data_IF_547228150796
#
_entry.id   IF_547228150796
#
_cell.length_a   1.000
_cell.length_b   1.000
_cell.length_c   1.000
_cell.angle_alpha   90.00
_cell.angle_beta   90.00
_cell.angle_gamma   90.00
#
_symmetry.space_group_name_H-M   'P 1'
#
loop_
_entity.id
_entity.type
_entity.pdbx_description
1 polymer ?
#
# COMPACT_ATOMS: atom_id res chain seq x y z
N UNK A 1 -7.81 -11.41 -20.34
CA UNK A 1 -8.30 -10.51 -18.99
C UNK A 1 -9.38 -10.60 -20.02
N UNK A 2 -10.75 -10.15 -19.42
CA UNK A 2 -12.40 -10.44 -19.90
C UNK A 2 -12.52 -8.73 -19.58
N UNK A 3 -13.05 -7.92 -19.90
CA UNK A 3 -13.57 -6.51 -19.48
C UNK A 3 -14.03 -6.65 -18.11
N UNK A 4 -14.91 -7.50 -18.07
CA UNK A 4 -15.26 -7.09 -16.53
C UNK A 4 -14.33 -7.69 -15.60
N UNK A 5 -13.32 -8.44 -15.66
CA UNK A 5 -12.23 -8.61 -14.52
C UNK A 5 -11.17 -7.46 -14.31
N UNK A 6 -11.37 -6.72 -15.59
CA UNK A 6 -10.45 -5.56 -15.27
C UNK A 6 -11.73 -4.52 -14.78
N UNK A 7 -12.33 -4.41 -15.22
CA UNK A 7 -13.20 -3.77 -14.25
C UNK A 7 -13.49 -3.49 -12.40
N UNK A 8 -13.59 -5.15 -12.32
CA UNK A 8 -14.05 -5.49 -10.55
C UNK A 8 -12.45 -5.26 -10.49
N UNK A 9 -11.26 -5.47 -11.32
CA UNK A 9 -10.09 -4.69 -10.92
C UNK A 9 -9.54 -3.56 -10.39
N UNK A 10 -10.00 -2.58 -11.52
CA UNK A 10 -9.90 -1.10 -11.35
C UNK A 10 -10.53 -0.48 -9.53
N UNK A 11 -11.77 -1.81 -9.90
CA UNK A 11 -12.66 -0.67 -8.49
C UNK A 11 -12.47 -1.42 -7.49
N UNK A 12 -11.43 -2.63 -7.25
CA UNK A 12 -11.04 -3.20 -6.24
C UNK A 12 -9.95 -2.17 -5.77
N UNK A 13 -9.29 -2.25 -6.88
CA UNK A 13 -7.89 -1.39 -6.67
C UNK A 13 -7.95 0.17 -6.36
N UNK A 14 -8.90 0.56 -6.87
CA UNK A 14 -9.48 1.75 -6.50
C UNK A 14 -9.71 2.07 -4.55
N UNK A 15 -10.40 0.89 -4.31
CA UNK A 15 -11.18 1.17 -2.87
C UNK A 15 -9.69 0.58 -1.74
N UNK A 16 -8.98 -0.34 -2.29
CA UNK A 16 -7.84 -0.21 -1.70
C UNK A 16 -6.82 0.87 -1.46
N UNK A 17 -6.51 1.56 -2.77
CA UNK A 17 -5.75 2.63 -2.77
C UNK A 17 -5.96 4.05 -1.80
N UNK A 18 -7.70 3.98 -1.65
CA UNK A 18 -7.93 5.35 -1.07
C UNK A 18 -7.88 4.38 0.43
N UNK A 19 -8.13 3.37 0.80
CA UNK A 19 -7.85 3.07 2.25
C UNK A 19 -6.63 2.90 2.63
N UNK A 20 -5.28 3.00 1.77
CA UNK A 20 -4.10 3.28 1.38
C UNK A 20 -3.60 4.99 2.15
N UNK A 21 -4.14 5.58 1.90
CA UNK A 21 -4.23 6.65 1.35
C UNK A 21 -4.53 7.34 2.66
N UNK A 22 -5.70 7.26 2.85
CA UNK A 22 -6.21 7.78 3.90
C UNK A 22 -5.95 7.47 5.74
N UNK A 23 -5.19 6.12 5.23
CA UNK A 23 -5.02 5.40 6.43
C UNK A 23 -3.45 5.98 7.23
N UNK A 24 -2.79 5.81 5.91
CA UNK A 24 -0.77 6.91 5.76
C UNK A 24 -1.51 8.30 6.07
N UNK A 25 -2.11 8.88 5.98
CA UNK A 25 -2.03 10.24 6.47
C UNK A 25 -2.73 10.66 7.63
N UNK A 26 -3.47 9.59 7.87
CA UNK A 26 -3.25 9.35 9.67
C UNK A 26 -2.25 8.80 10.92
N UNK A 27 -1.53 8.03 9.84
CA UNK A 27 -0.08 7.63 10.53
C UNK A 27 0.71 8.84 10.28
N UNK A 28 0.81 9.51 9.48
CA UNK A 28 1.71 10.67 9.52
C UNK A 28 1.02 11.76 10.79
N UNK A 29 -0.01 11.75 11.53
CA UNK A 29 -0.49 11.80 12.67
C UNK A 29 -0.06 11.58 13.96
N UNK A 30 -0.43 10.04 13.98
CA UNK A 30 0.30 9.02 14.91
C UNK A 30 1.37 7.80 14.55
N UNK A 31 2.36 8.02 13.99
CA UNK A 31 3.44 7.26 13.95
C UNK A 31 4.05 6.21 14.34
N UNK A 32 3.05 6.06 15.59
CA UNK A 32 3.40 5.28 16.78
C UNK A 32 2.43 3.67 16.36
N UNK A 33 1.31 4.44 15.32
CA UNK A 33 0.03 3.75 16.02
C UNK A 33 0.23 2.34 15.10
N UNK A 34 0.81 1.18 15.72
CA UNK A 34 0.58 -0.40 15.56
C UNK A 34 -0.67 -0.94 14.97
N UNK A 35 -1.50 -0.17 14.90
CA UNK A 35 -3.09 -0.92 14.71
C UNK A 35 -2.90 0.03 13.20
N UNK A 36 -2.90 1.08 12.71
CA UNK A 36 -2.47 1.49 11.41
C UNK A 36 -1.45 1.24 10.76
N UNK A 37 -0.26 1.20 11.09
CA UNK A 37 0.53 0.35 10.34
C UNK A 37 0.23 -1.17 9.69
N UNK A 38 -0.37 -1.68 10.59
CA UNK A 38 -0.57 -3.14 10.20
C UNK A 38 -2.08 -3.01 9.36
N UNK A 39 -2.59 -2.13 9.34
CA UNK A 39 -3.86 -1.84 8.31
C UNK A 39 -3.57 -1.44 6.71
N UNK A 40 -2.27 -0.63 7.12
CA UNK A 40 -1.40 0.12 5.98
C UNK A 40 -0.87 -0.97 5.16
N UNK A 41 -0.34 -1.93 6.06
CA UNK A 41 0.56 -3.45 5.30
C UNK A 41 -0.30 -4.33 4.63
N UNK A 42 -1.91 -4.53 5.32
CA UNK A 42 -2.54 -5.23 4.96
C UNK A 42 -3.24 -4.77 3.59
N UNK A 43 -3.44 -3.75 3.10
CA UNK A 43 -4.04 -2.99 1.58
C UNK A 43 -2.63 -3.27 0.78
N UNK A 44 -2.05 -2.67 1.02
CA UNK A 44 -0.65 -3.05 0.21
C UNK A 44 -0.58 -3.87 -0.30
N UNK A 45 -0.24 -5.47 0.66
CA UNK A 45 -0.44 -6.29 0.29
C UNK A 45 -1.42 -6.93 -0.49
N UNK A 46 -2.82 -6.91 -0.19
CA UNK A 46 -4.10 -6.82 -1.21
C UNK A 46 -3.51 -6.47 -2.49
N UNK A 47 -3.41 -5.55 -2.35
CA UNK A 47 -3.01 -4.73 -3.85
C UNK A 47 -2.30 -5.25 -4.45
N UNK A 48 -0.52 -5.55 -3.97
CA UNK A 48 0.17 -6.06 -4.26
C UNK A 48 -0.18 -7.49 -5.21
N UNK A 49 -1.14 -8.35 -4.13
CA UNK A 49 -1.78 -9.65 -4.94
C UNK A 49 -2.74 -9.65 -5.88
N UNK A 50 -3.17 -8.53 -5.82
CA UNK A 50 -4.40 -8.47 -7.10
C UNK A 50 -3.43 -7.53 -8.80
N UNK A 51 -2.52 -6.92 -7.89
CA UNK A 51 -1.72 -6.65 -9.46
C UNK A 51 -1.22 -8.10 -9.85
N UNK A 52 -0.78 -8.59 -9.12
CA UNK A 52 0.10 -9.81 -9.79
C UNK A 52 -0.35 -10.91 -10.45
N UNK A 53 -2.05 -11.11 -9.88
CA UNK A 53 -3.23 -11.76 -10.54
C UNK A 53 -3.68 -11.88 -11.86
N UNK A 54 -3.60 -9.81 -12.00
CA UNK A 54 -3.72 -9.69 -12.86
C UNK A 54 -2.92 -9.10 -14.38
N UNK A 55 -0.97 -10.14 -13.84
CA UNK A 55 0.00 -9.83 -14.42
C UNK A 55 0.52 -8.66 -14.86
N UNK A 56 0.19 -7.31 -13.74
CA UNK A 56 0.99 -6.30 -13.67
C UNK A 56 2.11 -5.88 -13.31
N UNK A 57 3.39 -6.74 -13.72
CA UNK A 57 4.26 -6.88 -12.74
C UNK A 57 4.96 -5.88 -12.24
N UNK A 58 4.72 -4.55 -13.04
CA UNK A 58 5.51 -3.45 -12.81
C UNK A 58 4.70 -2.88 -11.13
N UNK A 59 3.56 -2.83 -10.72
CA UNK A 59 2.50 -2.63 -9.69
C UNK A 59 2.89 -3.29 -8.95
N UNK A 60 2.67 -4.84 -9.40
CA UNK A 60 3.21 -5.60 -8.10
C UNK A 60 4.73 -5.40 -7.65
N UNK A 61 5.44 -5.14 -7.92
CA UNK A 61 6.96 -4.76 -8.14
C UNK A 61 7.23 -3.83 -6.82
N UNK A 62 6.67 -2.37 -7.34
CA UNK A 62 6.27 -1.57 -6.60
C UNK A 62 6.03 -1.75 -5.19
N UNK A 63 4.71 -2.64 -5.26
CA UNK A 63 3.70 -2.46 -4.10
C UNK A 63 4.49 -3.58 -2.95
N UNK A 64 5.62 -4.41 -3.88
CA UNK A 64 6.04 -5.38 -2.84
C UNK A 64 7.59 -4.43 -2.34
N UNK A 65 7.96 -3.30 -2.84
CA UNK A 65 9.03 -2.59 -2.39
C UNK A 65 8.10 -1.50 -1.03
N UNK A 66 6.90 -1.23 -1.60
CA UNK A 66 6.65 -0.76 0.01
C UNK A 66 5.72 -1.80 1.11
N UNK A 67 5.75 -3.00 0.48
CA UNK A 67 5.80 -3.89 2.07
C UNK A 67 6.89 -4.19 2.41
N UNK A 68 8.03 -3.91 1.96
CA UNK A 68 9.46 -4.38 2.62
C UNK A 68 9.39 -3.17 4.05
N UNK A 69 9.35 -1.42 3.25
CA UNK A 69 9.31 -0.49 4.27
C UNK A 69 8.29 -0.94 5.17
N UNK A 70 6.81 -1.23 4.83
CA UNK A 70 6.00 -1.13 5.76
C UNK A 70 6.43 -2.50 6.91
N UNK A 71 6.71 -3.21 6.37
CA UNK A 71 7.21 -4.46 7.53
C UNK A 71 8.16 -4.02 8.19
N UNK A 72 9.16 -3.94 8.04
CA UNK A 72 10.82 -3.11 8.61
C UNK A 72 9.74 -1.49 9.60
N UNK A 73 8.96 -1.42 9.64
CA UNK A 73 8.23 -0.42 10.37
C UNK A 73 7.23 -1.43 11.59
N UNK A 74 6.99 -2.33 11.17
CA UNK A 74 6.24 -3.22 12.10
C UNK A 74 7.18 -3.97 13.17
N UNK A 75 8.69 -3.80 12.61
CA UNK A 75 9.17 -5.02 13.12
C UNK A 75 9.84 -4.02 14.25
N UNK A 76 9.45 -2.91 14.07
CA UNK A 76 10.44 -1.66 14.83
C UNK A 76 11.74 -1.67 14.53
N UNK A 77 12.05 -2.01 12.95
CA UNK A 77 13.82 -1.63 12.59
C UNK A 77 13.39 -0.27 11.57
N UNK A 78 12.55 0.28 11.72
CA UNK A 78 12.42 1.54 10.90
C UNK A 78 11.45 2.71 11.50
N UNK A 79 11.67 4.10 12.09
CA UNK A 79 11.15 4.91 12.47
C UNK A 79 10.41 5.70 11.02
N UNK A 80 8.59 5.60 11.57
CA UNK A 80 7.92 6.26 10.65
C UNK A 80 8.12 7.62 10.81
N UNK A 81 8.57 8.41 9.46
CA UNK A 81 9.63 9.70 9.31
C UNK A 81 8.21 10.80 8.57
N UNK A 82 8.53 11.86 8.26
CA UNK A 82 7.84 12.07 7.23
C UNK A 82 8.20 12.12 6.11
N UNK A 83 9.75 12.08 5.69
CA UNK A 83 10.14 11.45 4.46
C UNK A 83 9.69 10.09 4.13
N UNK A 84 9.73 9.11 5.40
CA UNK A 84 8.81 7.21 4.99
C UNK A 84 7.56 8.20 4.35
N UNK A 85 6.79 8.97 4.79
CA UNK A 85 5.56 8.77 4.40
C UNK A 85 5.28 9.34 2.85
N UNK A 86 6.00 10.65 2.82
CA UNK A 86 6.11 11.17 1.28
C UNK A 86 6.76 10.16 0.31
N UNK A 87 7.54 9.20 0.59
CA UNK A 87 7.63 8.01 0.04
C UNK A 87 6.74 7.00 -0.40
N UNK A 88 5.98 6.68 1.15
CA UNK A 88 5.11 5.94 0.66
C UNK A 88 3.74 6.67 -0.80
N UNK A 89 3.54 7.82 -0.08
CA UNK A 89 2.50 8.52 -0.97
C UNK A 89 3.32 7.81 -2.38
N UNK A 90 4.11 8.94 -2.45
CA UNK A 90 4.80 8.46 -4.04
C UNK A 90 4.40 7.74 -4.84
N UNK A 91 4.19 6.12 -4.06
CA UNK A 91 3.61 4.90 -4.04
C UNK A 91 2.60 5.37 -4.91
N UNK A 92 1.15 5.79 -4.51
CA UNK A 92 0.11 5.59 -4.55
C UNK A 92 -0.59 6.61 -5.96
N UNK A 93 0.49 7.16 -6.24
CA UNK A 93 0.35 8.12 -7.67
C UNK A 93 0.34 7.90 -8.46
N UNK A 94 1.05 6.01 -9.04
CA UNK A 94 1.11 5.78 -10.41
C UNK A 94 -0.35 4.69 -10.47
#
# INVERSE_FOLDING_TARGET
MSTDMMELFIEEATEHLQALNDNVLELEKDPHNKQLISEIFRSAHTFKGMSATMGFTNVADLTHAMENVLDAVRKDELVVTEHLVDIIFLVLLI
#
